data_IF_601322998451
#
_entry.id   IF_601322998451
#
_cell.length_a   1.000
_cell.length_b   1.000
_cell.length_c   1.000
_cell.angle_alpha   90.00
_cell.angle_beta   90.00
_cell.angle_gamma   90.00
#
_symmetry.space_group_name_H-M   'P 1'
#
loop_
_entity.id
_entity.type
_entity.pdbx_description
1 polymer ?
#
# COMPACT_ATOMS: atom_id res chain seq x y z
N UNK A 1 -6.15 -18.68 1.22
CA UNK A 1 -6.73 -17.46 0.03
C UNK A 1 -7.13 -17.98 -1.30
N UNK A 2 -8.05 -18.00 -1.96
CA UNK A 2 -8.22 -18.20 -2.97
C UNK A 2 -7.78 -17.13 -4.52
N UNK A 3 -7.04 -17.12 -5.30
CA UNK A 3 -6.16 -16.72 -6.08
C UNK A 3 -6.18 -16.42 -7.60
N UNK A 4 -7.13 -17.12 -8.29
CA UNK A 4 -7.87 -17.16 -9.43
C UNK A 4 -8.43 -16.21 -9.81
N UNK A 5 -9.16 -15.49 -9.39
CA UNK A 5 -9.54 -14.16 -9.55
C UNK A 5 -8.50 -12.83 -10.07
N UNK A 6 -7.54 -12.77 -8.46
CA UNK A 6 -6.75 -11.74 -8.58
C UNK A 6 -5.12 -12.76 -9.75
N UNK A 7 -5.58 -13.70 -10.39
CA UNK A 7 -4.54 -13.93 -11.21
C UNK A 7 -4.92 -13.80 -12.52
N UNK A 8 -5.87 -13.62 -12.59
CA UNK A 8 -6.46 -13.78 -14.15
C UNK A 8 -7.09 -11.78 -14.34
N UNK A 9 -7.30 -11.23 -13.13
CA UNK A 9 -7.15 -9.11 -12.83
C UNK A 9 -5.63 -8.46 -13.33
N UNK A 10 -5.01 -9.05 -12.09
CA UNK A 10 -4.06 -8.28 -11.85
C UNK A 10 -3.01 -8.05 -13.14
N UNK A 11 -2.79 -8.54 -14.13
CA UNK A 11 -1.92 -8.41 -15.19
C UNK A 11 -2.98 -7.63 -16.70
N UNK A 12 -3.68 -7.67 -16.37
CA UNK A 12 -4.51 -7.15 -17.55
C UNK A 12 -4.99 -5.56 -16.73
N UNK A 13 -5.11 -5.78 -15.85
CA UNK A 13 -4.98 -3.87 -14.73
C UNK A 13 -3.93 -3.06 -14.83
N UNK A 14 -2.81 -3.80 -15.14
CA UNK A 14 -0.93 -3.24 -15.28
C UNK A 14 -1.21 -2.55 -16.47
N UNK A 15 -1.76 -3.51 -17.64
CA UNK A 15 -1.91 -2.76 -19.49
C UNK A 15 -3.06 -1.43 -19.38
N UNK A 16 -3.77 -1.52 -18.85
CA UNK A 16 -5.04 -0.73 -18.52
C UNK A 16 -4.56 0.64 -18.12
N UNK A 17 -4.28 0.32 -16.68
CA UNK A 17 -3.66 1.80 -15.68
C UNK A 17 -2.30 2.50 -16.80
N UNK A 18 -1.57 1.47 -17.21
CA UNK A 18 -0.47 2.14 -17.77
C UNK A 18 -0.91 2.70 -19.16
N UNK A 19 -2.03 2.74 -19.85
CA UNK A 19 -2.74 2.67 -20.92
C UNK A 19 -3.44 3.81 -20.60
N UNK A 20 -4.14 4.17 -19.37
CA UNK A 20 -5.04 5.44 -18.90
C UNK A 20 -4.11 6.24 -18.70
N UNK A 21 -3.23 5.58 -17.64
CA UNK A 21 -2.38 7.29 -17.32
C UNK A 21 -1.44 7.88 -18.37
N UNK A 22 -1.16 7.22 -19.27
CA UNK A 22 -0.52 7.62 -20.30
C UNK A 22 -1.46 8.74 -21.57
N UNK A 23 -2.60 8.17 -21.36
CA UNK A 23 -3.42 9.01 -21.61
C UNK A 23 -3.58 10.63 -20.69
N UNK A 24 -3.66 10.43 -19.89
CA UNK A 24 -3.49 11.47 -18.73
C UNK A 24 -2.76 12.23 -19.24
N UNK A 25 -1.34 11.44 -18.80
CA UNK A 25 -0.25 12.44 -19.76
C UNK A 25 -0.77 13.27 -21.37
N UNK A 26 -0.51 12.36 -21.95
CA UNK A 26 -0.70 13.09 -23.33
C UNK A 26 -2.09 14.61 -23.09
N UNK A 27 -3.36 14.42 -22.48
CA UNK A 27 -4.04 15.32 -22.11
C UNK A 27 -3.37 16.57 -22.04
N UNK A 28 -2.38 17.12 -20.86
CA UNK A 28 -1.45 17.69 -20.64
C UNK A 28 -0.12 17.99 -21.26
N UNK A 29 -0.26 17.43 -22.39
CA UNK A 29 0.94 17.78 -23.66
C UNK A 29 2.21 17.22 -23.59
N UNK A 30 2.18 15.67 -22.71
CA UNK A 30 3.40 14.95 -22.11
C UNK A 30 3.44 13.96 -22.71
N UNK A 31 4.26 13.75 -23.48
CA UNK A 31 4.30 12.03 -24.49
C UNK A 31 5.70 11.63 -24.49
N UNK A 32 5.69 10.60 -25.19
CA UNK A 32 6.99 9.69 -25.27
C UNK A 32 8.13 10.35 -26.24
N UNK A 33 8.07 11.15 -26.83
CA UNK A 33 8.17 11.66 -28.22
C UNK A 33 8.43 13.30 -27.74
N UNK A 34 7.56 13.58 -27.16
CA UNK A 34 7.85 15.34 -26.36
C UNK A 34 7.16 16.02 -25.95
N UNK A 35 7.32 17.11 -24.98
CA UNK A 35 6.81 17.56 -23.93
C UNK A 35 6.32 19.01 -24.46
N UNK A 36 4.97 19.04 -24.25
CA UNK A 36 4.33 20.59 -25.33
C UNK A 36 4.59 21.64 -23.87
N UNK A 37 5.08 23.31 -25.08
CA UNK A 37 5.25 24.14 -23.79
C UNK A 37 4.17 24.70 -23.65
N UNK A 38 4.30 25.20 -22.29
CA UNK A 38 3.38 26.12 -21.48
C UNK A 38 3.22 27.69 -21.80
N UNK A 39 2.37 28.34 -21.90
CA UNK A 39 1.92 29.59 -21.65
C UNK A 39 0.96 30.09 -20.46
N UNK A 40 1.60 30.95 -19.51
CA UNK A 40 0.72 31.24 -18.62
C UNK A 40 -0.25 32.81 -18.91
N UNK A 41 -1.09 33.00 -19.00
CA UNK A 41 -2.13 34.15 -19.13
C UNK A 41 -3.14 34.21 -18.14
N UNK A 42 -2.96 34.71 -16.82
CA UNK A 42 -3.54 35.24 -15.77
C UNK A 42 -4.17 33.91 -15.15
N UNK A 43 -5.41 33.50 -14.81
CA UNK A 43 -6.01 31.95 -14.53
C UNK A 43 -5.96 30.88 -15.24
N UNK A 44 -5.91 31.55 -16.77
CA UNK A 44 -5.70 30.10 -17.80
C UNK A 44 -4.31 29.74 -18.27
N UNK A 45 -3.58 28.60 -18.24
CA UNK A 45 -2.36 28.27 -18.94
C UNK A 45 -3.04 27.57 -19.89
N UNK A 46 -1.91 27.56 -21.23
CA UNK A 46 -2.10 26.93 -22.32
C UNK A 46 -0.99 25.96 -22.55
N UNK A 47 -1.55 24.55 -22.77
CA UNK A 47 -0.74 23.94 -23.21
C UNK A 47 -0.87 23.72 -24.75
N UNK A 48 0.18 23.70 -25.34
CA UNK A 48 0.06 24.42 -26.84
C UNK A 48 -1.18 24.96 -27.31
N UNK A 49 -2.15 24.24 -27.56
CA UNK A 49 -3.13 25.11 -28.02
C UNK A 49 -4.38 25.43 -27.14
N UNK A 50 -4.31 24.31 -26.46
CA UNK A 50 -5.25 23.65 -25.35
C UNK A 50 -5.46 24.64 -24.01
N UNK A 51 -6.37 25.60 -23.58
CA UNK A 51 -6.75 26.11 -22.21
C UNK A 51 -6.84 24.85 -20.96
N UNK A 52 -6.09 25.34 -20.00
CA UNK A 52 -6.57 24.74 -18.66
C UNK A 52 -6.68 25.78 -17.88
N UNK A 53 -7.08 25.47 -16.11
CA UNK A 53 -6.84 26.16 -15.16
C UNK A 53 -5.01 26.55 -14.74
N UNK A 54 -4.46 28.21 -14.20
CA UNK A 54 -3.46 27.74 -13.96
C UNK A 54 -2.72 26.97 -13.03
N UNK A 55 -3.61 26.52 -12.39
CA UNK A 55 -3.62 26.00 -11.11
C UNK A 55 -2.72 24.87 -11.65
N UNK A 56 -3.10 24.01 -12.70
CA UNK A 56 -2.42 23.00 -13.38
C UNK A 56 -0.71 22.68 -13.77
N UNK A 57 -0.45 23.82 -13.80
CA UNK A 57 1.05 24.50 -13.90
C UNK A 57 2.04 23.36 -13.25
N UNK A 58 1.82 24.06 -11.92
CA UNK A 58 2.53 23.38 -11.16
C UNK A 58 3.24 21.88 -10.81
N UNK A 59 1.99 21.30 -10.98
CA UNK A 59 1.73 19.99 -10.68
C UNK A 59 2.01 19.74 -11.96
N UNK A 60 2.42 19.82 -13.47
CA UNK A 60 2.12 19.70 -14.09
C UNK A 60 3.95 19.85 -15.00
N UNK A 61 4.06 20.75 -14.38
CA UNK A 61 6.33 21.01 -14.31
C UNK A 61 6.81 19.84 -13.64
N UNK A 62 6.39 19.46 -12.44
CA UNK A 62 6.41 18.20 -11.60
C UNK A 62 6.49 16.92 -12.46
N UNK A 63 5.66 16.56 -12.67
CA UNK A 63 5.33 15.39 -14.06
C UNK A 63 6.50 16.04 -14.57
N UNK A 64 6.45 16.70 -15.89
CA UNK A 64 7.29 16.60 -16.46
C UNK A 64 9.07 16.65 -16.16
N UNK A 65 9.04 17.25 -14.83
CA UNK A 65 10.91 17.55 -14.76
C UNK A 65 10.97 15.51 -13.85
N UNK A 66 9.98 14.47 -13.43
CA UNK A 66 9.80 13.04 -13.39
C UNK A 66 9.96 12.60 -14.67
N UNK A 67 9.45 12.64 -15.14
CA UNK A 67 9.39 12.46 -17.08
C UNK A 67 10.92 12.62 -17.33
N UNK A 68 11.40 13.52 -17.41
CA UNK A 68 13.12 14.05 -17.33
C UNK A 68 14.09 12.95 -16.92
N UNK A 69 13.44 12.83 -15.51
CA UNK A 69 14.57 12.09 -14.88
C UNK A 69 14.32 10.39 -14.52
N UNK A 70 13.67 9.95 -14.86
CA UNK A 70 12.86 8.27 -15.26
C UNK A 70 12.96 7.86 -16.71
N UNK A 71 12.52 9.28 -17.64
CA UNK A 71 12.15 8.86 -18.61
C UNK A 71 10.16 8.41 -18.89
N UNK A 72 10.04 8.38 -19.71
CA UNK A 72 8.51 8.63 -20.13
C UNK A 72 7.69 6.93 -19.69
N UNK A 73 8.64 6.16 -19.81
CA UNK A 73 7.73 4.73 -20.47
C UNK A 73 7.90 4.61 -18.38
N UNK A 74 9.11 4.78 -17.40
CA UNK A 74 9.05 4.36 -16.44
C UNK A 74 8.52 5.95 -15.31
N UNK A 75 7.94 6.88 -15.60
CA UNK A 75 7.29 7.70 -15.29
C UNK A 75 6.06 7.19 -15.39
N UNK A 76 5.32 6.48 -16.47
CA UNK A 76 4.16 6.04 -16.58
C UNK A 76 3.58 4.75 -15.92
N UNK A 77 4.60 3.99 -15.58
CA UNK A 77 4.68 2.23 -14.94
C UNK A 77 4.38 3.04 -13.98
N UNK A 78 5.60 3.81 -13.34
CA UNK A 78 5.22 3.84 -11.70
C UNK A 78 3.92 4.64 -11.05
N UNK A 79 3.32 5.66 -12.27
CA UNK A 79 2.38 6.39 -11.91
C UNK A 79 0.74 5.43 -11.74
N UNK A 80 0.86 4.31 -13.12
CA UNK A 80 0.12 3.57 -12.88
C UNK A 80 -0.08 2.92 -11.92
N UNK A 81 1.51 2.53 -11.03
CA UNK A 81 1.28 1.52 -10.12
C UNK A 81 0.69 1.96 -9.10
N UNK A 82 0.99 3.32 -8.72
CA UNK A 82 0.61 4.36 -7.46
C UNK A 82 -0.58 4.42 -7.43
N UNK A 83 -1.77 4.88 -8.45
CA UNK A 83 -2.84 4.16 -8.53
C UNK A 83 -3.66 3.04 -8.57
N UNK A 84 -3.28 1.93 -9.20
CA UNK A 84 -3.80 0.65 -8.29
C UNK A 84 -3.49 0.74 -7.46
N UNK A 85 -2.53 0.90 -6.49
CA UNK A 85 -2.09 0.51 -5.19
C UNK A 85 -3.34 0.94 -4.52
N UNK A 86 -3.17 2.77 -4.81
CA UNK A 86 -4.32 3.73 -4.01
C UNK A 86 -5.65 3.07 -3.89
N UNK A 87 -6.29 2.33 -5.13
CA UNK A 87 -7.70 1.45 -5.43
C UNK A 87 -7.61 1.10 -4.77
N UNK A 88 -6.75 -0.53 -5.00
CA UNK A 88 -6.42 -1.84 -4.49
C UNK A 88 -7.09 -1.18 -2.07
N UNK A 89 -5.68 -0.28 -2.17
CA UNK A 89 -5.88 0.34 -0.66
C UNK A 89 -7.27 0.74 -0.20
N UNK A 90 -7.70 1.72 -1.09
CA UNK A 90 -9.50 2.01 -0.72
C UNK A 90 -10.57 1.33 -0.78
N UNK A 91 -9.96 0.12 -1.55
CA UNK A 91 -11.27 -1.49 -1.84
C UNK A 91 -10.84 -2.13 -0.63
N UNK A 92 -9.83 -1.94 -0.05
CA UNK A 92 -9.77 -2.98 1.50
C UNK A 92 -10.71 -2.89 2.52
N UNK A 93 -10.05 -1.45 2.44
CA UNK A 93 -10.56 -0.15 3.49
C UNK A 93 -11.98 -0.12 3.66
N UNK A 94 -12.54 0.38 2.58
CA UNK A 94 -14.32 0.20 2.59
C UNK A 94 -14.72 -1.23 2.58
N UNK A 95 -14.46 -2.03 2.57
CA UNK A 95 -14.78 -3.77 2.96
C UNK A 95 -14.83 -3.71 4.47
N UNK A 96 -13.28 -3.50 4.92
CA UNK A 96 -13.08 -3.42 6.38
C UNK A 96 -13.70 -2.54 7.43
N UNK A 97 -14.38 -1.35 6.12
CA UNK A 97 -14.99 -0.14 7.59
C UNK A 97 -13.86 0.42 7.96
N UNK A 98 -13.12 1.13 7.04
CA UNK A 98 -11.58 1.94 7.50
C UNK A 98 -11.44 3.29 7.46
N UNK A 99 -12.31 3.32 6.54
CA UNK A 99 -12.56 5.11 5.56
C UNK A 99 -13.14 6.13 6.76
N UNK A 100 -13.28 5.88 7.48
CA UNK A 100 -13.80 6.46 9.13
C UNK A 100 -14.88 7.22 9.04
N UNK A 101 -15.56 7.44 7.76
CA UNK A 101 -17.32 8.13 7.10
C UNK A 101 -18.07 7.09 7.17
N UNK A 102 -17.75 5.15 7.66
CA UNK A 102 -18.82 4.41 7.53
C UNK A 102 -19.99 4.24 5.67
N UNK A 103 -19.23 5.16 4.56
CA UNK A 103 -19.57 4.66 3.36
C UNK A 103 -18.48 4.29 2.57
N UNK A 104 -19.07 3.74 1.29
CA UNK A 104 -18.18 2.97 0.17
C UNK A 104 -17.67 4.14 -0.79
N UNK A 105 -16.65 3.93 -1.21
CA UNK A 105 -15.84 4.88 -1.56
C UNK A 105 -15.97 4.06 -3.47
N UNK A 106 -15.56 3.03 -3.73
CA UNK A 106 -15.87 2.30 -5.11
C UNK A 106 -16.84 1.21 -5.14
N UNK A 107 -17.37 1.15 -4.17
CA UNK A 107 -19.22 0.49 -4.18
C UNK A 107 -19.84 1.37 -3.58
N UNK A 108 -21.05 0.10 -3.73
CA UNK A 108 -22.43 0.12 -3.14
C UNK A 108 -22.69 -1.10 -2.40
N UNK A 109 -22.98 -0.78 -1.30
CA UNK A 109 -23.43 -2.31 -0.21
C UNK A 109 -24.68 -2.85 -0.69
N UNK A 110 -25.79 -2.00 -1.65
CA UNK A 110 -26.88 -2.64 -1.96
C UNK A 110 -27.12 -2.58 -3.43
N UNK A 111 -26.48 -1.45 -4.50
CA UNK A 111 -27.04 -1.07 -5.41
C UNK A 111 -25.45 -1.56 -6.74
N UNK A 112 -25.96 -2.70 -7.08
CA UNK A 112 -25.10 -3.05 -7.84
C UNK A 112 -24.71 -1.49 -8.90
N UNK A 113 -23.27 -1.63 -9.77
CA UNK A 113 -22.68 -0.10 -10.39
C UNK A 113 -23.23 0.97 -10.19
N UNK A 114 -23.37 1.25 -8.32
CA UNK A 114 -23.51 2.97 -8.01
C UNK A 114 -22.22 2.61 -7.01
N UNK A 115 -22.15 4.35 -6.42
CA UNK A 115 -20.88 4.60 -5.67
C UNK A 115 -21.70 5.09 -4.29
N UNK A 116 -21.64 4.96 -3.51
CA UNK A 116 -22.19 5.78 -2.21
C UNK A 116 -21.64 6.59 -1.79
N UNK A 117 -20.70 6.46 -2.24
CA UNK A 117 -19.91 7.94 -1.83
C UNK A 117 -20.71 9.47 -2.84
N UNK A 118 -21.33 8.88 -3.84
CA UNK A 118 -21.73 10.11 -4.59
C UNK A 118 -23.29 10.02 -4.12
N UNK A 119 -24.08 9.03 -3.28
CA UNK A 119 -25.29 9.34 -3.19
C UNK A 119 -25.38 9.82 -2.18
N UNK A 120 -24.18 9.56 -0.71
CA UNK A 120 -23.94 10.21 0.34
C UNK A 120 -23.51 11.70 0.54
N UNK A 121 -22.64 12.00 -0.58
CA UNK A 121 -21.51 12.99 -0.63
C UNK A 121 -21.76 14.19 0.22
N UNK A 122 -23.12 14.30 0.77
CA UNK A 122 -23.27 15.73 1.73
C UNK A 122 -22.95 15.61 3.36
N UNK A 123 -22.71 14.09 3.65
CA UNK A 123 -22.66 13.83 4.98
C UNK A 123 -21.74 13.85 5.09
N UNK A 124 -20.60 13.39 4.18
CA UNK A 124 -19.07 13.12 4.19
C UNK A 124 -18.40 14.31 4.46
N UNK A 125 -17.52 14.37 5.75
CA UNK A 125 -16.83 14.97 5.94
C UNK A 125 -15.44 14.72 5.39
N UNK A 126 -14.84 15.53 4.82
CA UNK A 126 -13.72 15.44 4.28
C UNK A 126 -12.64 16.35 4.43
N UNK A 127 -11.25 16.34 5.23
CA UNK A 127 -9.97 17.33 5.10
C UNK A 127 -9.65 18.09 3.27
N UNK A 128 -10.04 19.18 3.53
CA UNK A 128 -9.53 19.87 2.16
C UNK A 128 -10.86 19.77 1.03
N UNK A 129 -12.17 19.43 1.07
CA UNK A 129 -13.03 19.08 0.48
C UNK A 129 -14.21 20.31 0.55
N UNK A 130 -14.21 20.85 -0.93
CA UNK A 130 -15.18 22.55 -0.47
C UNK A 130 -16.77 21.75 -0.76
N UNK A 131 -17.06 21.88 -0.09
CA UNK A 131 -18.42 21.56 0.40
C UNK A 131 -19.21 22.31 -0.20
N UNK A 132 -19.23 23.23 -0.25
CA UNK A 132 -20.13 24.58 -1.73
C UNK A 132 -20.28 23.89 -2.70
N UNK A 133 -18.88 23.62 -3.71
CA UNK A 133 -18.49 22.90 -5.27
C UNK A 133 -19.31 21.81 -5.16
N UNK A 134 -19.22 20.51 -4.06
CA UNK A 134 -19.61 19.54 -4.00
C UNK A 134 -21.26 19.45 -4.04
N UNK A 135 -21.72 20.78 -3.31
CA UNK A 135 -23.23 20.61 -3.42
C UNK A 135 -23.55 21.23 -4.73
N UNK A 136 -23.20 22.14 -5.68
CA UNK A 136 -23.06 22.72 -6.86
C UNK A 136 -22.83 21.02 -7.61
N UNK A 137 -22.20 20.38 -7.59
CA UNK A 137 -22.20 19.37 -9.10
C UNK A 137 -22.96 18.15 -8.37
N UNK A 138 -23.14 18.07 -7.04
CA UNK A 138 -24.52 17.43 -6.98
C UNK A 138 -25.77 17.85 -6.93
N UNK A 139 -26.27 19.15 -6.92
CA UNK A 139 -27.30 19.51 -7.65
C UNK A 139 -27.54 19.68 -8.85
N UNK A 140 -26.49 19.93 -10.20
CA UNK A 140 -26.16 19.97 -11.48
C UNK A 140 -26.91 18.50 -11.72
N UNK A 141 -26.27 17.56 -11.35
CA UNK A 141 -26.72 16.01 -11.63
C UNK A 141 -26.04 15.49 -12.78
N UNK A 142 -25.44 16.21 -13.90
CA UNK A 142 -24.77 15.68 -15.09
C UNK A 142 -23.11 15.58 -15.07
N UNK A 143 -22.69 16.34 -13.74
CA UNK A 143 -21.33 16.11 -13.53
C UNK A 143 -20.58 15.47 -12.28
N UNK A 144 -21.45 13.68 -12.83
CA UNK A 144 -21.19 12.54 -11.46
C UNK A 144 -19.87 12.31 -11.64
N UNK A 145 -19.47 12.30 -12.66
CA UNK A 145 -17.65 12.13 -13.11
C UNK A 145 -16.91 12.99 -12.05
N UNK A 146 -16.97 14.34 -12.37
CA UNK A 146 -15.98 15.40 -11.69
C UNK A 146 -16.32 15.50 -10.33
N UNK A 147 -17.97 15.44 -9.85
CA UNK A 147 -17.98 14.97 -8.47
C UNK A 147 -16.92 13.88 -7.59
N UNK A 148 -17.50 12.28 -8.47
CA UNK A 148 -16.71 11.53 -8.00
C UNK A 148 -15.05 11.91 -7.65
N UNK A 149 -14.75 12.11 -9.10
CA UNK A 149 -13.24 12.75 -9.24
C UNK A 149 -12.40 13.44 -7.87
N UNK A 150 -13.98 14.90 -7.33
CA UNK A 150 -13.31 15.43 -6.05
C UNK A 150 -13.56 14.75 -5.11
N UNK A 151 -14.25 13.69 -4.65
CA UNK A 151 -14.40 13.18 -3.68
C UNK A 151 -13.08 11.87 -3.11
N UNK A 152 -13.31 11.14 -4.35
CA UNK A 152 -12.02 10.40 -4.13
C UNK A 152 -10.53 10.92 -3.75
N UNK A 153 -10.40 12.01 -4.70
CA UNK A 153 -9.10 12.83 -4.01
C UNK A 153 -9.07 13.26 -2.81
N UNK A 154 -10.06 13.73 -2.45
CA UNK A 154 -10.35 13.96 -1.10
C UNK A 154 -10.67 13.07 0.11
N UNK A 155 -10.72 11.60 -0.61
CA UNK A 155 -10.35 10.14 0.19
C UNK A 155 -9.01 10.07 0.30
N UNK A 156 -8.45 10.17 -0.69
CA UNK A 156 -6.84 10.12 -0.90
C UNK A 156 -6.40 10.90 -0.12
N UNK A 157 -6.76 12.40 0.31
CA UNK A 157 -6.26 13.61 1.01
C UNK A 157 -6.19 12.95 2.62
N UNK A 158 -7.40 12.64 2.93
CA UNK A 158 -7.66 12.15 4.25
C UNK A 158 -7.03 10.80 4.49
N UNK A 159 -6.44 10.15 3.99
CA UNK A 159 -5.88 9.34 4.02
C UNK A 159 -3.95 9.20 3.92
N UNK A 160 -3.59 10.27 3.47
CA UNK A 160 -1.96 10.83 3.31
C UNK A 160 -1.94 11.14 5.13
N UNK A 161 -2.84 11.63 5.83
CA UNK A 161 -2.43 12.03 7.14
C UNK A 161 -2.10 10.46 7.95
N UNK A 162 -2.51 9.43 7.29
CA UNK A 162 -2.00 8.20 8.23
C UNK A 162 -1.05 7.79 7.42
N UNK A 163 -1.39 7.70 6.50
CA UNK A 163 -0.25 6.82 5.58
C UNK A 163 0.03 7.53 4.69
N UNK A 164 1.12 8.35 4.65
CA UNK A 164 1.85 9.16 3.61
C UNK A 164 2.75 8.59 2.34
N UNK A 165 3.33 7.88 3.24
CA UNK A 165 4.03 6.28 2.17
C UNK A 165 3.13 6.34 0.72
N UNK A 166 1.96 6.23 0.87
CA UNK A 166 1.11 5.45 -0.35
C UNK A 166 0.23 6.01 -0.64
N UNK A 167 -0.08 7.28 0.20
CA UNK A 167 -1.08 8.58 -0.28
C UNK A 167 -0.13 9.76 -0.76
N UNK A 168 -0.56 10.56 -1.36
CA UNK A 168 0.28 11.74 -1.95
C UNK A 168 -0.94 13.00 -1.37
N UNK A 169 -0.08 14.18 -0.83
CA UNK A 169 0.05 15.53 -0.65
C UNK A 169 -1.01 15.83 -1.46
N UNK A 170 -1.81 16.82 -1.06
CA UNK A 170 -2.84 17.78 -2.05
C UNK A 170 -1.79 18.27 -3.29
N UNK A 171 -2.33 18.18 -4.33
CA UNK A 171 -1.72 18.79 -5.67
C UNK A 171 -0.62 18.34 -6.09
N UNK A 172 -0.24 16.76 -5.29
CA UNK A 172 0.47 16.08 -6.13
C UNK A 172 0.47 15.98 -7.89
N UNK A 173 1.85 15.88 -8.53
CA UNK A 173 1.68 15.75 -9.91
C UNK A 173 0.96 14.28 -10.61
N UNK A 174 1.02 13.20 -9.32
CA UNK A 174 0.15 12.07 -9.82
C UNK A 174 -1.05 12.29 -9.87
N UNK A 175 -1.58 13.11 -9.29
CA UNK A 175 -3.38 13.22 -9.63
C UNK A 175 -4.13 13.96 -10.73
N UNK A 176 -3.05 14.53 -11.19
CA UNK A 176 -3.37 14.46 -12.97
C UNK A 176 -3.53 13.36 -13.73
N UNK A 177 -2.56 12.38 -13.67
CA UNK A 177 -3.20 11.09 -13.79
C UNK A 177 -3.86 10.29 -13.50
N UNK A 178 -4.68 10.92 -12.37
CA UNK A 178 -6.13 9.80 -12.18
C UNK A 178 -7.15 9.69 -13.18
N UNK A 179 -7.38 8.35 -13.73
CA UNK A 179 -7.79 8.42 -14.85
C UNK A 179 -9.23 8.54 -15.12
N UNK A 180 -9.36 9.15 -16.02
CA UNK A 180 -11.08 9.34 -16.35
C UNK A 180 -12.05 8.37 -16.46
N UNK A 181 -13.39 8.40 -16.84
CA UNK A 181 -14.32 7.96 -16.81
C UNK A 181 -14.41 6.96 -15.76
N UNK A 182 -14.26 7.10 -14.52
CA UNK A 182 -13.97 6.27 -13.47
C UNK A 182 -15.45 5.98 -12.89
N UNK A 183 -16.43 6.62 -13.54
CA UNK A 183 -18.03 6.20 -12.89
C UNK A 183 -18.83 4.91 -14.01
N UNK A 184 -17.91 5.51 -15.28
CA UNK A 184 -18.60 4.24 -16.10
C UNK A 184 -18.36 2.75 -16.50
N UNK A 185 -19.02 1.79 -17.13
CA UNK A 185 -19.70 0.85 -16.88
C UNK A 185 -17.93 0.07 -17.22
N UNK A 186 -17.13 0.25 -18.08
CA UNK A 186 -16.06 -0.41 -18.53
C UNK A 186 -14.71 0.60 -17.69
N UNK A 187 -14.65 1.24 -16.57
CA UNK A 187 -14.04 1.59 -15.91
C UNK A 187 -13.01 0.84 -15.72
N UNK A 188 -11.94 1.55 -14.79
CA UNK A 188 -10.65 0.65 -13.89
C UNK A 188 -11.14 0.32 -12.64
N UNK A 189 -12.04 1.13 -12.19
CA UNK A 189 -12.52 0.69 -10.92
C UNK A 189 -13.76 -0.28 -11.05
N UNK A 190 -14.60 -0.20 -11.79
CA UNK A 190 -15.66 -1.48 -11.96
C UNK A 190 -15.29 -2.65 -12.12
N UNK A 191 -13.98 -2.57 -13.25
CA UNK A 191 -13.12 -3.93 -13.30
C UNK A 191 -12.88 -4.39 -12.11
N UNK A 192 -12.06 -3.60 -10.98
CA UNK A 192 -11.27 -4.11 -10.30
C UNK A 192 -12.52 -4.68 -8.91
N UNK A 193 -13.43 -3.98 -9.26
CA UNK A 193 -14.22 -4.61 -7.74
C UNK A 193 -15.42 -5.31 -8.63
N UNK A 194 -15.79 -5.73 -10.34
CA UNK A 194 -16.33 -6.57 -10.25
C UNK A 194 -15.43 -8.04 -10.52
N UNK A 195 -13.93 -8.16 -10.87
CA UNK A 195 -13.61 -9.12 -11.17
C UNK A 195 -12.66 -9.78 -10.23
N UNK A 196 -12.59 -9.76 -8.87
CA UNK A 196 -12.57 -9.53 -7.68
C UNK A 196 -13.47 -10.12 -6.66
N UNK A 197 -14.17 -10.87 -6.08
CA UNK A 197 -15.13 -11.34 -5.23
C UNK A 197 -14.29 -10.79 -3.95
N UNK A 198 -15.80 -10.13 -3.30
CA UNK A 198 -15.16 -9.58 -1.82
C UNK A 198 -14.90 -10.57 -0.81
N UNK A 199 -15.34 -11.36 -0.70
CA UNK A 199 -14.49 -12.34 0.05
C UNK A 199 -13.27 -12.71 0.22
N UNK A 200 -12.66 -12.46 -1.17
CA UNK A 200 -11.27 -12.35 -1.63
C UNK A 200 -10.47 -11.63 -0.63
N UNK A 201 -11.30 -10.50 -0.63
CA UNK A 201 -10.56 -8.93 0.40
C UNK A 201 -10.17 -9.44 1.73
N UNK A 202 -11.16 -10.09 2.42
CA UNK A 202 -10.92 -10.69 4.09
C UNK A 202 -9.97 -10.84 4.74
N UNK A 203 -9.04 -11.23 3.77
CA UNK A 203 -7.37 -11.23 3.85
C UNK A 203 -6.68 -10.73 3.37
N UNK A 204 -5.78 -9.52 4.71
CA UNK A 204 -4.80 -8.42 4.13
C UNK A 204 -3.59 -9.38 2.81
N UNK A 205 -3.43 -10.62 2.97
CA UNK A 205 -2.54 -11.16 2.26
C UNK A 205 -3.34 -10.92 0.47
N UNK A 206 -4.28 -10.74 0.86
CA UNK A 206 -4.75 -10.26 -1.41
C UNK A 206 -3.50 -9.40 -1.65
N UNK A 207 -3.44 -8.07 -1.13
CA UNK A 207 -2.72 -6.59 -1.33
C UNK A 207 -1.31 -7.65 -2.24
N UNK A 208 -0.79 -8.24 -1.53
CA UNK A 208 0.53 -9.13 -1.65
C UNK A 208 0.52 -10.19 -2.87
N UNK A 209 -0.60 -10.98 -3.20
CA UNK A 209 -0.87 -11.09 -4.77
C UNK A 209 -1.38 -10.64 -5.55
N UNK A 210 -2.34 -9.51 -5.16
CA UNK A 210 -2.32 -8.39 -6.36
C UNK A 210 -1.07 -7.78 -6.90
N UNK A 211 -0.27 -7.67 -5.72
CA UNK A 211 1.11 -7.27 -6.88
C UNK A 211 1.98 -7.84 -6.98
N UNK A 212 2.34 -9.22 -6.75
CA UNK A 212 2.82 -10.48 -7.55
C UNK A 212 2.26 -10.55 -8.50
N UNK A 213 0.70 -10.51 -8.98
CA UNK A 213 0.19 -11.18 -10.51
C UNK A 213 0.45 -9.82 -11.13
N UNK A 214 0.17 -8.60 -10.88
CA UNK A 214 0.29 -7.19 -11.65
C UNK A 214 1.71 -7.18 -11.77
N UNK A 215 3.15 -7.79 -11.12
CA UNK A 215 4.16 -7.78 -12.04
C UNK A 215 4.49 -8.95 -13.17
N UNK A 216 4.19 -9.89 -12.95
CA UNK A 216 4.40 -10.97 -13.62
C UNK A 216 4.62 -10.90 -15.36
N UNK A 217 3.70 -10.71 -15.88
CA UNK A 217 4.21 -10.45 -16.78
C UNK A 217 5.33 -9.96 -17.47
N UNK A 218 5.92 -9.06 -16.52
CA UNK A 218 6.95 -8.19 -16.48
C UNK A 218 8.41 -8.88 -15.84
N UNK A 219 8.31 -9.60 -15.19
CA UNK A 219 9.75 -10.60 -14.93
C UNK A 219 9.58 -11.56 -15.83
N UNK A 220 8.43 -12.44 -16.16
CA UNK A 220 8.55 -13.16 -17.28
C UNK A 220 9.90 -12.50 -18.73
N UNK A 221 9.47 -11.16 -18.89
CA UNK A 221 10.13 -10.51 -19.81
C UNK A 221 11.76 -10.32 -19.86
N UNK A 222 12.11 -10.33 -18.06
CA UNK A 222 13.57 -9.84 -17.84
C UNK A 222 14.10 -10.87 -17.24
N UNK A 223 13.50 -12.04 -16.35
CA UNK A 223 14.04 -13.31 -16.15
C UNK A 223 15.24 -13.49 -16.89
N UNK A 224 16.79 -14.44 -16.56
CA UNK A 224 17.03 -14.52 -17.43
C UNK A 224 18.34 -13.89 -17.87
N UNK A 225 18.24 -12.65 -18.19
CA UNK A 225 18.84 -12.02 -19.20
C UNK A 225 19.68 -10.76 -18.21
N UNK A 226 20.85 -10.28 -19.22
CA UNK A 226 20.95 -8.83 -18.14
C UNK A 226 20.25 -8.04 -17.55
N UNK A 227 20.20 -7.46 -16.51
CA UNK A 227 18.71 -7.16 -15.94
C UNK A 227 19.08 -5.24 -15.67
N UNK A 228 18.69 -4.57 -16.49
CA UNK A 228 18.72 -3.24 -15.85
C UNK A 228 18.31 -2.67 -14.42
N UNK A 229 18.42 -1.98 -13.81
CA UNK A 229 18.62 -2.00 -12.68
C UNK A 229 17.46 -1.14 -11.91
N UNK A 230 16.39 -0.65 -12.87
CA UNK A 230 15.08 -0.28 -12.81
C UNK A 230 14.16 -1.91 -12.56
N UNK A 231 14.65 -2.82 -13.45
CA UNK A 231 14.00 -4.20 -13.73
C UNK A 231 14.38 -5.36 -12.64
N UNK A 232 15.22 -5.12 -12.09
CA UNK A 232 15.69 -5.55 -10.77
C UNK A 232 14.60 -5.97 -9.82
N UNK A 233 13.86 -5.30 -9.52
CA UNK A 233 12.69 -5.65 -8.99
C UNK A 233 11.79 -7.13 -9.43
N UNK A 234 11.19 -6.64 -10.39
CA UNK A 234 10.54 -7.64 -11.44
C UNK A 234 11.52 -9.02 -11.55
N UNK A 235 12.50 -8.94 -11.77
CA UNK A 235 13.49 -10.08 -12.36
C UNK A 235 13.91 -10.89 -10.83
N UNK A 236 13.50 -10.50 -9.67
CA UNK A 236 13.67 -10.82 -8.63
C UNK A 236 12.65 -11.25 -7.33
N UNK A 237 11.45 -11.06 -7.95
CA UNK A 237 10.61 -11.26 -7.21
C UNK A 237 10.27 -12.79 -6.61
N UNK A 238 9.97 -13.03 -5.70
CA UNK A 238 9.77 -14.66 -5.71
C UNK A 238 9.01 -14.76 -3.94
N UNK A 239 8.09 -15.33 -3.80
CA UNK A 239 7.46 -15.37 -2.58
C UNK A 239 7.76 -16.37 -2.21
N UNK A 240 7.51 -16.21 -0.46
CA UNK A 240 7.86 -17.55 0.40
C UNK A 240 6.33 -17.65 0.83
N UNK A 241 5.78 -19.22 0.61
CA UNK A 241 5.15 -20.10 1.08
C UNK A 241 4.79 -19.57 2.32
N UNK A 242 3.42 -19.78 2.81
CA UNK A 242 2.49 -18.89 4.34
C UNK A 242 3.08 -20.19 5.58
N UNK A 243 3.27 -21.41 4.83
CA UNK A 243 4.36 -22.02 5.77
C UNK A 243 5.42 -21.81 6.39
N UNK A 244 6.35 -21.36 5.33
CA UNK A 244 7.66 -20.96 5.72
C UNK A 244 7.75 -19.79 6.00
N UNK A 245 7.24 -19.13 6.01
CA UNK A 245 6.92 -17.66 6.78
C UNK A 245 6.92 -18.32 8.31
N UNK A 246 5.76 -18.46 8.56
CA UNK A 246 5.48 -19.13 9.80
C UNK A 246 6.56 -19.90 10.16
N UNK A 247 7.07 -21.00 10.01
CA UNK A 247 8.31 -21.42 10.13
C UNK A 247 9.25 -20.90 10.25
N UNK A 248 9.83 -19.28 10.09
CA UNK A 248 10.68 -19.01 10.40
C UNK A 248 10.45 -17.84 11.58
N UNK A 249 8.81 -17.20 11.25
CA UNK A 249 8.60 -16.47 12.61
C UNK A 249 9.55 -17.12 13.77
N UNK A 250 8.06 -18.68 13.71
CA UNK A 250 8.21 -19.31 15.02
C UNK A 250 9.36 -19.77 15.61
N UNK A 251 10.29 -20.35 14.95
CA UNK A 251 11.56 -20.39 14.91
C UNK A 251 12.79 -19.45 15.02
N UNK A 252 12.42 -17.98 14.86
CA UNK A 252 12.80 -17.04 15.60
C UNK A 252 12.61 -16.08 16.45
N UNK A 253 11.90 -15.64 16.50
CA UNK A 253 10.97 -15.09 17.66
C UNK A 253 10.07 -15.38 18.35
N UNK A 254 10.18 -16.90 18.28
CA UNK A 254 9.09 -17.58 19.32
C UNK A 254 10.15 -18.16 19.99
N UNK A 255 11.36 -19.14 19.01
CA UNK A 255 12.25 -19.43 19.75
C UNK A 255 12.94 -18.78 20.67
N UNK A 256 12.99 -17.89 20.34
CA UNK A 256 13.72 -16.15 21.42
C UNK A 256 13.18 -16.40 22.86
N UNK A 257 11.34 -16.14 22.72
CA UNK A 257 10.28 -15.87 23.63
C UNK A 257 10.59 -17.75 24.52
N UNK A 258 10.33 -18.45 23.90
CA UNK A 258 10.43 -19.97 24.42
C UNK A 258 11.31 -20.16 25.17
N UNK A 259 12.32 -19.56 24.80
CA UNK A 259 14.02 -20.16 25.23
C UNK A 259 13.79 -18.89 26.74
N UNK A 260 13.35 -17.78 26.94
CA UNK A 260 13.30 -17.24 28.44
C UNK A 260 11.96 -18.05 29.33
N UNK A 261 10.99 -18.00 28.22
CA UNK A 261 9.36 -18.30 28.79
C UNK A 261 9.01 -19.70 28.70
N UNK A 262 9.87 -21.19 28.82
CA UNK A 262 9.76 -22.37 28.28
C UNK A 262 8.24 -23.46 28.41
N UNK A 263 7.25 -22.65 29.18
CA UNK A 263 6.07 -22.45 29.44
C UNK A 263 4.97 -21.85 29.28
N UNK A 264 5.25 -21.08 28.40
CA UNK A 264 4.87 -20.25 27.57
C UNK A 264 3.36 -21.00 27.10
N UNK A 265 2.20 -20.65 26.96
CA UNK A 265 1.17 -20.98 26.63
C UNK A 265 1.19 -20.94 24.82
N UNK A 266 2.00 -19.78 24.32
CA UNK A 266 2.18 -19.84 23.02
C UNK A 266 2.68 -20.45 21.96
N UNK A 267 3.71 -21.26 22.74
CA UNK A 267 3.95 -22.74 22.17
C UNK A 267 2.67 -23.52 21.15
N UNK A 268 1.72 -23.86 22.02
CA UNK A 268 0.83 -23.90 21.28
C UNK A 268 -0.55 -23.80 20.19
N UNK A 269 0.04 -22.52 19.91
CA UNK A 269 -0.36 -21.55 19.15
C UNK A 269 0.97 -21.88 17.49
N UNK A 270 2.22 -22.42 17.75
CA UNK A 270 3.39 -22.05 16.84
C UNK A 270 3.27 -23.59 16.52
N UNK A 271 2.66 -23.93 15.26
CA UNK A 271 2.60 -25.23 14.17
C UNK A 271 3.63 -25.47 13.82
N UNK A 272 4.30 -25.13 13.39
CA UNK A 272 6.10 -25.09 12.97
C UNK A 272 6.91 -24.96 13.55
N UNK A 273 6.71 -24.28 14.95
CA UNK A 273 7.63 -24.44 16.36
C UNK A 273 8.35 -25.88 16.08
N UNK A 274 10.04 -26.05 16.04
CA UNK A 274 10.77 -26.94 16.27
C UNK A 274 11.31 -26.73 17.94
N UNK A 275 11.06 -28.03 18.44
CA UNK A 275 11.51 -28.47 19.89
C UNK A 275 13.22 -28.73 19.78
N UNK A 276 14.00 -28.09 20.69
CA UNK A 276 15.77 -28.06 20.21
C UNK A 276 15.81 -29.28 20.93
N UNK A 277 16.65 -30.18 20.44
CA UNK A 277 16.71 -31.57 21.00
C UNK A 277 17.56 -31.58 22.42
N UNK A 278 17.26 -32.76 22.71
CA UNK A 278 18.34 -32.85 23.82
C UNK A 278 19.66 -32.62 23.69
N UNK A 279 20.12 -31.58 24.69
CA UNK A 279 22.01 -31.38 24.94
C UNK A 279 22.03 -31.98 25.91
N UNK A 280 23.53 -32.10 25.94
CA UNK A 280 24.26 -32.42 27.24
C UNK A 280 23.97 -31.54 28.24
N UNK A 281 24.49 -32.03 29.88
CA UNK A 281 24.23 -31.08 30.75
C UNK A 281 25.34 -29.48 30.14
N UNK A 282 26.82 -30.09 29.89
CA UNK A 282 27.43 -28.34 29.91
C UNK A 282 27.10 -27.55 28.88
N UNK A 283 25.63 -27.72 27.79
CA UNK A 283 25.52 -27.33 26.87
C UNK A 283 24.06 -26.32 27.34
N UNK A 284 23.41 -27.27 28.35
CA UNK A 284 22.44 -26.43 29.10
C UNK A 284 22.61 -25.51 29.99
N UNK A 285 24.49 -25.86 30.84
CA UNK A 285 24.47 -25.06 31.35
C UNK A 285 25.09 -23.76 30.27
N UNK A 286 25.67 -23.42 29.71
CA UNK A 286 26.19 -22.59 28.51
C UNK A 286 24.48 -21.73 28.24
N UNK A 287 23.78 -22.65 27.94
CA UNK A 287 22.36 -22.37 27.35
C UNK A 287 21.64 -21.09 28.10
N UNK A 288 21.95 -21.40 29.64
CA UNK A 288 21.00 -21.09 30.86
C UNK A 288 21.93 -19.58 31.41
N UNK A 289 22.99 -20.07 31.03
CA UNK A 289 24.14 -18.36 31.31
C UNK A 289 24.29 -17.70 30.22
N UNK A 290 23.67 -17.52 29.05
CA UNK A 290 23.33 -16.66 27.98
C UNK A 290 22.11 -16.26 28.22
N UNK A 291 20.61 -17.13 28.47
CA UNK A 291 19.78 -16.64 28.03
C UNK A 291 18.92 -15.52 29.28
N UNK A 292 18.43 -14.84 28.98
CA UNK A 292 18.23 -13.49 30.23
C UNK A 292 16.97 -13.92 30.90
N UNK A 293 17.23 -14.04 31.95
CA UNK A 293 15.86 -14.39 33.09
C UNK A 293 14.41 -13.76 32.87
N UNK A 294 14.54 -12.92 31.96
CA UNK A 294 13.65 -11.52 31.45
C UNK A 294 13.36 -11.15 30.30
N UNK A 295 12.61 -11.00 29.63
CA UNK A 295 12.51 -10.44 28.25
C UNK A 295 11.10 -9.83 28.03
N UNK A 296 11.99 -8.31 28.28
CA UNK A 296 10.43 -6.88 27.95
C UNK A 296 10.13 -7.30 25.91
N UNK A 297 8.72 -7.01 25.65
CA UNK A 297 8.47 -7.42 24.83
C UNK A 297 8.93 -5.99 23.93
N UNK A 298 8.51 -5.01 24.50
CA UNK A 298 8.83 -3.65 23.95
C UNK A 298 10.66 -4.14 23.27
N UNK A 299 11.59 -4.30 24.13
CA UNK A 299 12.88 -4.11 23.61
C UNK A 299 13.48 -5.57 22.44
N UNK A 300 12.20 -6.16 21.77
CA UNK A 300 12.69 -7.33 20.93
C UNK A 300 12.40 -6.66 19.62
N UNK A 301 13.17 -6.29 18.59
CA UNK A 301 13.20 -6.28 17.46
C UNK A 301 13.25 -7.42 16.30
N UNK A 302 12.13 -7.28 15.46
CA UNK A 302 12.41 -8.19 14.11
C UNK A 302 12.83 -7.67 12.85
N UNK A 303 13.86 -7.82 11.98
CA UNK A 303 13.96 -7.19 10.60
C UNK A 303 13.29 -8.18 9.93
N UNK A 304 13.06 -7.82 8.56
CA UNK A 304 12.94 -8.47 6.72
C UNK A 304 13.44 -7.47 6.15
N UNK A 305 14.93 -7.67 5.87
CA UNK A 305 15.65 -6.97 4.72
C UNK A 305 15.31 -6.66 3.72
N UNK A 306 14.30 -7.96 2.88
CA UNK A 306 14.22 -7.85 1.54
C UNK A 306 12.43 -8.07 1.95
N UNK A 307 11.53 -7.36 2.26
CA UNK A 307 10.21 -7.46 3.05
C UNK A 307 8.82 -7.75 1.85
N UNK A 308 9.61 -7.63 0.69
CA UNK A 308 8.42 -7.54 -0.22
C UNK A 308 7.37 -7.08 -0.53
N UNK A 309 6.28 -7.69 -0.10
CA UNK A 309 4.99 -7.46 0.63
C UNK A 309 5.01 -7.71 1.76
N UNK A 310 4.92 -8.00 2.66
CA UNK A 310 5.81 -8.12 4.69
C UNK A 310 4.77 -9.14 4.46
N UNK A 311 4.72 -10.08 4.25
CA UNK A 311 4.27 -11.51 4.94
C UNK A 311 4.76 -11.89 5.97
N UNK A 312 6.15 -12.16 6.18
CA UNK A 312 7.02 -11.93 7.04
C UNK A 312 6.64 -10.73 8.11
N UNK A 313 6.41 -9.94 8.17
CA UNK A 313 6.48 -8.84 8.97
C UNK A 313 4.90 -9.13 9.94
N UNK A 314 4.11 -9.23 8.43
CA UNK A 314 2.56 -9.34 8.90
C UNK A 314 2.31 -10.77 10.17
N UNK A 315 3.24 -11.52 9.67
CA UNK A 315 3.34 -13.12 10.62
C UNK A 315 4.24 -12.83 11.91
N UNK A 316 4.84 -11.94 11.80
CA UNK A 316 5.34 -11.57 13.12
C UNK A 316 4.87 -10.69 13.73
N UNK A 317 3.93 -9.59 13.42
CA UNK A 317 3.08 -9.03 14.27
C UNK A 317 2.05 -9.24 15.20
N UNK A 318 1.52 -10.50 14.77
CA UNK A 318 0.45 -11.53 15.00
C UNK A 318 1.03 -12.24 16.31
N UNK A 319 2.58 -12.56 15.91
CA UNK A 319 3.17 -13.39 17.75
C UNK A 319 3.65 -12.30 18.26
N UNK A 320 4.00 -10.98 18.00
CA UNK A 320 4.32 -10.10 18.56
C UNK A 320 3.08 -9.96 19.23
N UNK A 321 2.17 -9.63 19.17
CA UNK A 321 0.44 -9.38 19.39
C UNK A 321 0.37 -10.74 20.65
N UNK A 322 0.53 -11.58 20.48
CA UNK A 322 0.30 -12.80 21.47
C UNK A 322 1.41 -12.59 22.30
N UNK A 323 2.49 -12.61 22.00
CA UNK A 323 3.45 -12.09 23.15
C UNK A 323 3.23 -11.22 24.15
N UNK A 324 2.83 -9.97 23.32
CA UNK A 324 1.98 -8.89 24.42
C UNK A 324 1.09 -9.03 25.37
N UNK A 325 0.16 -9.90 24.77
CA UNK A 325 -1.24 -9.60 25.70
C UNK A 325 -0.78 -10.88 26.36
N UNK A 326 -0.04 -12.17 26.16
CA UNK A 326 0.29 -12.85 27.13
C UNK A 326 1.45 -11.96 28.46
N UNK A 327 1.43 -10.86 28.15
CA UNK A 327 2.37 -9.87 29.36
C UNK A 327 1.68 -8.87 30.28
N UNK A 328 0.20 -8.98 29.82
CA UNK A 328 -1.05 -8.47 30.18
C UNK A 328 -0.85 -7.18 29.12
N UNK A 329 -0.38 -6.81 28.50
CA UNK A 329 -0.94 -5.20 27.32
C UNK A 329 -2.53 -5.59 26.97
N UNK A 330 -2.94 -4.41 27.01
CA UNK A 330 -4.39 -3.96 26.54
C UNK A 330 -4.26 -4.34 24.71
N UNK A 331 -5.36 -4.60 23.83
CA UNK A 331 -5.51 -5.26 22.68
C UNK A 331 -4.66 -3.62 21.84
N UNK A 332 -5.59 -2.72 22.47
CA UNK A 332 -5.46 -1.64 21.69
C UNK A 332 -4.46 -0.89 21.62
N UNK A 333 -3.72 -1.05 22.93
CA UNK A 333 -2.11 -0.03 23.05
C UNK A 333 -1.14 -0.84 22.22
N UNK A 334 -1.02 -1.92 22.33
CA UNK A 334 -0.33 -2.67 21.30
C UNK A 334 0.21 -2.92 20.42
N UNK A 335 -1.16 -2.73 19.67
CA UNK A 335 -0.72 -2.28 17.58
C UNK A 335 0.58 -0.98 17.00
N UNK A 336 0.54 0.00 17.79
CA UNK A 336 1.73 1.09 18.11
C UNK A 336 2.85 0.84 18.58
N UNK A 337 2.64 -0.04 19.48
CA UNK A 337 4.00 -0.39 20.15
C UNK A 337 5.11 -1.54 19.54
N UNK A 338 3.82 -2.39 18.29
CA UNK A 338 4.55 -3.09 17.36
C UNK A 338 5.00 -2.62 16.25
N UNK A 339 4.40 -1.64 15.67
CA UNK A 339 4.71 -0.69 14.44
C UNK A 339 5.56 0.28 14.82
N UNK A 340 5.88 0.36 15.89
CA UNK A 340 7.21 1.61 16.20
C UNK A 340 8.45 0.71 16.59
N UNK A 341 8.20 -0.36 17.54
CA UNK A 341 9.10 -0.66 18.09
C UNK A 341 10.10 -2.29 17.61
N UNK A 342 8.94 -2.89 17.95
CA UNK A 342 9.16 -4.09 17.26
C UNK A 342 9.47 -4.55 15.51
N UNK A 343 8.64 -4.00 14.72
CA UNK A 343 8.60 -4.51 13.15
C UNK A 343 9.67 -3.08 12.20
N UNK A 344 10.74 -4.31 11.79
CA UNK A 344 11.57 -3.17 10.70
C UNK A 344 12.03 -4.01 9.23
N UNK A 345 11.32 -3.31 8.42
CA UNK A 345 11.32 -4.00 6.78
C UNK A 345 12.56 -3.01 6.00
N UNK A 346 12.99 -3.56 5.01
CA UNK A 346 13.67 -3.09 4.11
C UNK A 346 13.01 -3.84 2.78
N UNK A 347 13.12 -3.15 1.41
CA UNK A 347 13.00 -3.48 0.09
C UNK A 347 13.43 -2.93 -0.79
N UNK A 348 14.02 -3.10 -2.11
CA UNK A 348 14.89 -2.40 -2.85
C UNK A 348 13.44 -1.61 -3.85
N UNK A 349 12.41 -2.09 -3.82
CA UNK A 349 11.32 -1.49 -4.50
C UNK A 349 10.36 -0.83 -3.25
N UNK A 350 10.46 0.53 -3.87
CA UNK A 350 9.81 1.78 -3.34
C UNK A 350 8.08 1.04 -3.39
N UNK A 351 7.31 0.59 -4.22
CA UNK A 351 6.14 -0.02 -4.08
C UNK A 351 6.05 -1.26 -3.40
N UNK A 352 6.82 -2.45 -3.14
CA UNK A 352 6.86 -3.39 -2.20
C UNK A 352 6.96 -2.75 -0.55
N UNK A 353 7.74 -1.96 -0.63
CA UNK A 353 7.70 -1.25 0.97
C UNK A 353 6.36 -0.63 1.25
N UNK A 354 5.79 -0.04 0.26
CA UNK A 354 4.58 0.88 0.83
C UNK A 354 3.22 -0.48 0.78
N UNK A 355 3.20 -1.07 -0.05
CA UNK A 355 2.74 -2.07 0.46
C UNK A 355 2.82 -3.15 1.65
N UNK A 356 4.06 -3.23 2.02
CA UNK A 356 4.01 -3.65 3.55
C UNK A 356 4.09 -2.78 4.48
N UNK A 357 4.20 -1.57 4.15
CA UNK A 357 3.72 -0.34 5.14
C UNK A 357 2.13 -0.28 5.33
N UNK A 358 1.34 -0.50 4.31
CA UNK A 358 0.05 -0.46 4.04
C UNK A 358 -0.40 -1.82 4.85
N UNK A 359 -0.14 -2.97 4.50
CA UNK A 359 -0.76 -4.54 5.15
C UNK A 359 -0.45 -4.56 6.98
N UNK A 360 0.50 -3.65 7.21
CA UNK A 360 0.99 -3.98 8.74
C UNK A 360 0.21 -2.53 9.49
N UNK A 361 0.05 -1.24 8.95
CA UNK A 361 -1.11 -0.81 9.06
C UNK A 361 -2.87 -1.14 8.81
N UNK A 362 -2.80 -1.92 8.41
CA UNK A 362 -4.35 -2.95 8.37
C UNK A 362 -4.58 -3.88 9.56
N UNK A 363 -3.13 -4.37 9.53
CA UNK A 363 -3.00 -5.50 11.06
C UNK A 363 -3.58 -4.56 12.27
N UNK A 364 -2.64 -3.51 12.68
CA UNK A 364 -2.73 -2.44 13.77
C UNK A 364 -4.13 -1.83 13.73
N UNK A 365 -4.75 -1.35 12.52
CA UNK A 365 -6.25 -0.82 12.18
C UNK A 365 -7.34 -1.74 12.92
N UNK A 366 -7.02 -3.31 12.55
CA UNK A 366 -7.72 -3.95 13.39
C UNK A 366 -8.04 -4.08 14.77
N UNK A 367 -6.59 -4.04 15.26
CA UNK A 367 -6.65 -4.27 16.64
C UNK A 367 -6.85 -2.39 17.20
N UNK A 368 -6.54 -1.21 16.79
CA UNK A 368 -6.92 0.11 17.53
C UNK A 368 -7.86 0.74 16.41
N UNK A 369 -9.15 0.95 16.40
CA UNK A 369 -9.48 1.32 15.36
C UNK A 369 -9.49 3.41 15.44
N UNK A 370 -8.75 3.77 16.13
CA UNK A 370 -8.04 5.25 16.65
C UNK A 370 -6.33 5.40 16.37
N UNK A 371 -5.85 3.93 15.36
CA UNK A 371 -4.95 4.09 14.75
C UNK A 371 -4.39 4.90 13.86
N UNK A 372 -5.19 5.28 12.97
CA UNK A 372 -5.20 6.53 12.16
C UNK A 372 -5.20 7.84 12.83
N UNK A 373 -5.64 7.99 14.03
CA UNK A 373 -5.60 9.46 14.43
C UNK A 373 -4.68 9.92 15.27
N UNK A 374 -3.74 8.61 15.36
CA UNK A 374 -2.25 8.77 16.01
C UNK A 374 -1.46 8.75 14.81
N UNK A 375 -0.02 9.21 15.34
CA UNK A 375 1.33 9.31 14.86
C UNK A 375 2.01 8.46 14.57
N UNK A 376 1.30 7.23 13.70
CA UNK A 376 2.16 5.98 13.84
C UNK A 376 3.70 5.79 13.08
N UNK A 377 4.84 5.85 13.71
CA UNK A 377 6.05 5.58 12.62
C UNK A 377 6.28 4.48 12.26
N UNK A 378 6.34 4.07 11.03
CA UNK A 378 6.30 2.88 10.93
C UNK A 378 8.25 2.65 10.53
N UNK A 379 8.78 2.03 10.53
CA UNK A 379 10.15 1.33 10.37
C UNK A 379 10.77 0.17 9.15
N UNK A 380 9.31 0.89 7.85
CA UNK A 380 9.62 0.14 6.48
C UNK A 380 10.10 1.17 5.85
N UNK A 381 10.76 0.77 5.11
CA UNK A 381 11.58 1.53 4.21
C UNK A 381 12.18 0.61 2.63
N UNK A 382 12.03 2.06 1.66
CA UNK A 382 12.30 1.15 0.21
C UNK A 382 13.97 1.94 0.48
N UNK A 383 15.16 0.80 0.18
CA UNK A 383 16.53 1.25 -0.07
C UNK A 383 16.55 2.34 -1.84
N UNK A 384 16.75 3.02 -1.16
CA UNK A 384 17.03 4.54 -1.92
C UNK A 384 18.94 4.50 -2.53
N UNK A 385 19.28 4.66 -4.11
CA UNK A 385 20.38 4.37 -4.93
C UNK A 385 20.82 5.48 -4.10
N UNK A 386 22.27 5.13 -3.95
CA UNK A 386 23.53 6.90 -3.60
C UNK A 386 23.26 7.72 -4.61
N UNK A 387 23.03 7.72 -5.25
CA UNK A 387 23.90 8.50 -7.06
C UNK A 387 22.75 9.55 -6.58
N UNK A 388 23.92 10.60 -6.10
CA UNK A 388 23.23 12.12 -5.69
C UNK A 388 23.64 12.31 -4.42
N UNK A 389 23.23 11.08 -3.54
CA UNK A 389 23.95 11.78 -2.20
C UNK A 389 25.21 12.42 -1.90
N UNK A 390 25.38 14.05 -0.74
CA UNK A 390 26.53 14.07 -1.25
C UNK A 390 26.54 13.56 0.38
N UNK A 391 27.70 12.90 0.35
CA UNK A 391 28.50 11.75 1.25
C UNK A 391 28.89 12.74 2.96
N UNK A 392 28.87 14.27 2.47
CA UNK A 392 29.16 15.23 3.81
C UNK A 392 28.21 15.76 4.55
#
# INVERSE_FOLDING_TARGET
MKTESIKRYAPQARTDFITAVTKQAAKYGITAGEVLPVEIKGDVTLIGDRPFPASISTPRDALVRRVQQLGFHQAMEQAAYSWFNRLCAIRYMELADYLGHGRRVLSHPEQDNSYQILEDCLDIDLPGLDMGRIRELKLDGTRDEELYRELLLGQCHALHQAMPFLFEPLDDATELLLPENLTKTDSLIKELVVAIPEDDWANIEIIGWLYQFYISEKKDQVIGKVVASEDIPAATQLFTPNWIVKYMVQNSLGAQWLSTYPQSPLKGQMEYYIEPAEQTDEVKAQLAAITPSQLNPEDLTLIDPASGSGHILVEAYELFKAIYLERGYRQRDVAQLILEKNLFGLDIDERAAQLTGFALMMKGRADDRRLFEQRVKLNVMALVDSVGFDAE
#
